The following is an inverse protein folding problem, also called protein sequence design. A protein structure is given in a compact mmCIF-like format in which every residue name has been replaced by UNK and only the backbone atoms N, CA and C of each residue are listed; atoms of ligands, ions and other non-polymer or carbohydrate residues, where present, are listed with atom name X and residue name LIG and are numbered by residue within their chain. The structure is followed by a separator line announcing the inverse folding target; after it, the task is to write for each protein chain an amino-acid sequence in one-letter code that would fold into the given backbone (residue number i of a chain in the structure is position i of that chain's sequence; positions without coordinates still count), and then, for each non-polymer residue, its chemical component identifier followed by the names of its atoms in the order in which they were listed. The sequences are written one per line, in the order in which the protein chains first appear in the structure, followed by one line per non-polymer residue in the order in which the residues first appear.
data_IF_735573934301
#
_entry.id   IF_735573934301
#
_cell.length_a   1.000
_cell.length_b   1.000
_cell.length_c   1.000
_cell.angle_alpha   90.00
_cell.angle_beta   90.00
_cell.angle_gamma   90.00
#
_symmetry.space_group_name_H-M   'P 1'
#
loop_
_entity.id
_entity.type
_entity.pdbx_description
1 polymer ?
#
# COMPACT_ATOMS: atom_id res chain seq x y z
N UNK A 1 9.53 1.60 27.47
CA UNK A 1 10.48 1.95 26.66
C UNK A 1 11.23 3.36 26.39
N UNK A 2 12.02 3.51 25.44
CA UNK A 2 12.03 4.74 24.55
C UNK A 2 12.27 4.52 23.20
N UNK A 3 11.75 5.35 22.00
CA UNK A 3 12.11 5.13 21.25
C UNK A 3 12.32 6.59 20.27
N UNK A 4 13.98 6.57 19.58
CA UNK A 4 14.15 7.31 18.76
C UNK A 4 13.24 7.47 17.33
N UNK A 5 12.77 8.28 16.73
CA UNK A 5 11.80 8.55 15.85
C UNK A 5 12.07 9.62 14.77
N UNK A 6 12.11 9.40 13.62
CA UNK A 6 11.84 10.36 12.30
C UNK A 6 10.52 10.94 11.96
N UNK A 7 10.35 12.09 12.24
CA UNK A 7 8.76 12.54 12.21
C UNK A 7 8.93 13.10 10.36
N UNK A 8 7.29 12.20 9.79
CA UNK A 8 7.15 11.82 8.20
C UNK A 8 6.86 13.40 7.86
N UNK A 9 6.15 14.58 8.58
CA UNK A 9 6.52 16.05 8.17
C UNK A 9 7.32 16.76 7.82
N UNK A 10 8.42 16.63 8.66
CA UNK A 10 9.55 17.81 8.66
C UNK A 10 11.01 17.08 8.49
N UNK A 11 11.08 15.80 8.41
CA UNK A 11 11.70 15.20 9.06
C UNK A 11 12.71 14.82 9.70
N UNK A 12 12.34 16.13 11.13
CA UNK A 12 13.07 15.56 12.31
C UNK A 12 13.18 14.40 12.89
N UNK A 13 13.93 14.46 14.12
CA UNK A 13 14.33 13.52 14.67
C UNK A 13 13.55 13.72 16.17
N UNK A 14 13.20 12.74 17.28
CA UNK A 14 12.82 12.99 18.70
C UNK A 14 13.20 11.63 19.25
N UNK A 15 13.17 12.04 20.60
CA UNK A 15 13.08 10.84 21.67
C UNK A 15 12.23 10.99 22.57
N UNK A 16 11.12 10.05 22.24
CA UNK A 16 10.23 9.81 23.15
C UNK A 16 9.82 8.47 23.93
N UNK A 17 9.04 8.14 25.07
CA UNK A 17 8.79 6.84 25.40
C UNK A 17 8.19 6.36 24.34
N UNK A 18 7.88 4.75 24.30
CA UNK A 18 7.40 4.03 23.88
C UNK A 18 5.72 4.12 23.69
N UNK A 19 5.46 4.07 25.11
CA UNK A 19 3.72 4.71 25.24
C UNK A 19 3.01 5.79 24.67
N UNK A 20 4.07 6.91 23.98
CA UNK A 20 3.32 7.78 23.00
C UNK A 20 3.23 7.28 21.55
N UNK A 21 3.14 5.86 20.93
CA UNK A 21 3.25 5.26 19.89
C UNK A 21 1.91 4.35 19.89
N UNK A 22 1.10 5.03 19.06
CA UNK A 22 -0.29 3.93 19.22
C UNK A 22 -0.13 2.34 18.74
N UNK A 23 -0.69 1.65 19.11
CA UNK A 23 -0.36 0.15 18.23
C UNK A 23 0.32 -0.48 18.57
N UNK A 24 1.12 0.03 19.52
CA UNK A 24 2.78 -0.54 19.15
C UNK A 24 3.38 -1.72 20.25
N UNK A 25 3.76 -2.74 19.66
CA UNK A 25 3.90 -3.71 20.80
C UNK A 25 5.92 -4.03 20.57
N UNK A 26 6.08 -3.99 21.61
CA UNK A 26 7.59 -4.60 21.77
C UNK A 26 8.10 -5.55 21.09
N UNK A 27 7.45 -6.74 21.32
CA UNK A 27 7.61 -7.81 21.00
C UNK A 27 7.70 -8.65 19.76
N UNK A 28 6.17 -8.09 18.72
CA UNK A 28 6.76 -8.09 17.41
C UNK A 28 7.85 -7.19 16.47
N UNK A 29 7.69 -6.15 17.06
CA UNK A 29 9.21 -5.02 16.45
C UNK A 29 10.31 -6.08 16.92
N UNK A 30 10.87 -6.37 18.53
CA UNK A 30 11.92 -7.17 18.18
C UNK A 30 11.93 -7.95 17.88
N UNK A 31 10.73 -8.94 17.38
CA UNK A 31 10.85 -10.52 16.52
C UNK A 31 11.09 -9.33 14.99
N UNK A 32 10.86 -8.75 14.91
CA UNK A 32 11.02 -8.42 13.36
C UNK A 32 9.89 -8.79 12.51
N UNK A 33 8.60 -9.08 12.82
CA UNK A 33 7.23 -9.47 12.39
C UNK A 33 6.46 -8.16 12.06
N UNK A 34 6.64 -7.02 12.83
CA UNK A 34 6.31 -5.84 12.61
C UNK A 34 6.98 -4.68 11.14
N UNK A 35 5.84 -5.20 9.99
CA UNK A 35 6.25 -4.77 8.93
C UNK A 35 5.94 -2.76 8.51
N UNK A 36 5.35 -2.50 9.58
CA UNK A 36 5.31 -0.61 10.04
C UNK A 36 6.39 -0.36 9.62
N UNK A 37 6.49 0.33 8.57
CA UNK A 37 7.38 1.55 8.43
C UNK A 37 7.00 2.71 9.16
N UNK A 38 6.04 2.95 9.07
CA UNK A 38 5.28 4.74 9.77
C UNK A 38 4.18 4.13 10.92
N UNK A 39 4.76 4.78 12.33
CA UNK A 39 3.85 4.78 13.32
C UNK A 39 3.02 5.90 13.56
N UNK A 40 1.89 5.66 14.71
CA UNK A 40 0.61 7.02 15.18
C UNK A 40 1.37 7.70 16.30
N UNK A 41 1.90 8.33 16.65
CA UNK A 41 2.87 8.94 17.29
C UNK A 41 2.12 10.11 18.31
N UNK A 42 1.22 9.99 19.44
CA UNK A 42 0.66 11.14 20.25
C UNK A 42 2.05 12.25 20.61
N UNK A 43 1.87 13.47 20.33
CA UNK A 43 2.79 14.48 21.09
C UNK A 43 2.40 15.27 22.39
N UNK A 44 2.43 14.36 23.14
CA UNK A 44 2.02 14.49 24.50
C UNK A 44 3.02 15.80 25.55
N UNK A 45 2.52 17.52 24.87
CA UNK A 45 2.80 18.27 25.46
C UNK A 45 2.62 18.89 26.45
N UNK A 46 2.38 18.84 28.06
CA UNK A 46 2.14 18.88 29.13
C UNK A 46 1.79 18.15 29.82
N UNK A 47 1.06 18.65 31.14
CA UNK A 47 0.96 17.50 32.49
C UNK A 47 -0.53 16.76 32.15
N UNK A 48 -1.38 17.67 31.32
CA UNK A 48 -2.74 17.35 31.28
C UNK A 48 -3.19 16.97 29.96
N UNK A 49 -4.18 15.90 29.86
CA UNK A 49 -4.61 15.89 28.24
C UNK A 49 -5.45 16.88 27.67
N UNK A 50 -5.47 17.45 26.39
CA UNK A 50 -6.58 18.51 26.39
C UNK A 50 -7.83 17.63 25.84
N UNK A 51 -8.66 18.82 25.88
CA UNK A 51 -10.41 18.18 25.57
C UNK A 51 -10.54 18.06 24.14
N UNK A 52 -10.23 16.25 23.77
CA UNK A 52 -10.09 16.07 22.19
C UNK A 52 -9.26 14.82 22.47
N UNK A 53 -7.99 14.74 23.10
CA UNK A 53 -6.43 13.86 22.91
C UNK A 53 -5.93 14.47 22.55
N UNK A 54 -4.06 14.00 22.67
CA UNK A 54 -3.20 14.13 22.48
C UNK A 54 -3.33 14.62 20.67
N UNK A 55 -2.18 15.74 20.24
CA UNK A 55 -2.38 15.78 18.82
C UNK A 55 -1.57 14.53 18.18
N UNK A 56 -2.19 13.54 17.05
CA UNK A 56 -1.14 12.43 16.49
C UNK A 56 -0.48 12.79 15.05
N UNK A 57 0.98 12.17 15.48
CA UNK A 57 0.96 12.61 13.74
C UNK A 57 2.05 11.09 13.63
N UNK A 58 2.46 11.15 11.97
CA UNK A 58 3.18 9.98 11.47
C UNK A 58 5.03 10.15 11.71
N UNK A 59 5.15 9.11 12.28
CA UNK A 59 6.97 8.87 12.41
C UNK A 59 7.40 7.21 11.96
N UNK A 60 8.67 7.37 11.35
CA UNK A 60 9.24 6.22 11.66
C UNK A 60 10.39 5.74 12.60
N UNK A 61 10.33 4.58 13.19
CA UNK A 61 11.52 4.42 14.38
C UNK A 61 12.64 3.92 14.15
N UNK A 62 13.59 4.64 14.22
CA UNK A 62 14.93 4.29 13.65
C UNK A 62 16.04 3.92 15.14
N UNK A 63 15.45 3.70 16.13
CA UNK A 63 15.87 2.81 17.32
C UNK A 63 15.13 2.73 18.44
N UNK A 64 15.05 1.69 19.38
CA UNK A 64 14.34 2.07 20.63
C UNK A 64 15.75 1.13 21.23
N UNK A 65 15.31 2.00 22.67
CA UNK A 65 16.35 1.30 24.27
C UNK A 65 15.76 1.71 25.25
N UNK A 66 15.84 0.92 26.03
CA UNK A 66 15.61 1.03 27.82
C UNK A 66 15.88 2.38 27.98
N UNK A 67 17.14 3.22 27.79
CA UNK A 67 17.72 4.28 28.42
C UNK A 67 17.51 5.71 27.04
N UNK A 68 17.05 6.83 27.56
CA UNK A 68 16.81 7.90 26.49
C UNK A 68 18.16 8.28 25.90
N UNK A 69 19.44 8.52 26.96
CA UNK A 69 20.83 8.76 27.32
C UNK A 69 21.41 8.06 25.76
N UNK A 70 21.11 6.61 25.84
CA UNK A 70 21.13 5.91 24.40
C UNK A 70 20.81 6.76 23.15
N UNK A 71 20.03 6.61 23.43
CA UNK A 71 19.01 7.47 21.63
C UNK A 71 19.43 8.54 21.60
N UNK A 72 20.05 9.66 22.87
CA UNK A 72 20.76 10.60 22.06
C UNK A 72 22.19 10.63 22.14
N UNK A 73 22.82 10.25 22.42
CA UNK A 73 24.09 9.52 21.22
C UNK A 73 23.76 9.48 20.14
N UNK A 74 23.02 8.17 19.61
CA UNK A 74 22.76 7.86 18.71
C UNK A 74 21.89 8.93 17.59
N UNK A 75 20.90 10.04 18.40
CA UNK A 75 20.78 11.54 17.45
C UNK A 75 21.55 12.13 17.10
N UNK A 76 22.56 12.36 18.03
CA UNK A 76 23.47 13.48 18.14
C UNK A 76 24.88 12.49 17.05
N UNK A 77 24.84 11.13 16.50
CA UNK A 77 25.42 10.53 15.44
C UNK A 77 24.81 11.26 14.19
N UNK A 78 23.48 11.13 14.07
CA UNK A 78 22.38 11.14 12.77
C UNK A 78 22.85 12.51 12.68
N UNK A 79 22.53 13.65 12.86
CA UNK A 79 22.88 14.81 13.35
C UNK A 79 24.19 15.37 12.84
N UNK A 80 25.13 14.65 12.97
CA UNK A 80 26.22 14.83 12.58
C UNK A 80 27.51 14.06 10.97
N UNK A 81 26.12 13.40 11.06
CA UNK A 81 26.31 12.75 9.37
C UNK A 81 25.39 13.23 8.47
N UNK A 82 24.75 14.27 8.88
CA UNK A 82 24.09 15.30 8.34
C UNK A 82 24.52 16.57 7.83
N UNK A 83 24.95 16.96 6.78
CA UNK A 83 25.86 18.22 6.25
C UNK A 83 25.24 19.10 6.92
N UNK A 84 26.32 19.76 7.99
CA UNK A 84 26.46 20.84 8.77
C UNK A 84 25.98 21.86 7.66
N UNK A 85 25.46 23.05 7.53
CA UNK A 85 25.13 24.08 6.97
C UNK A 85 26.42 24.84 6.72
N UNK A 86 26.91 25.78 5.97
CA UNK A 86 27.73 26.70 5.98
C UNK A 86 28.13 27.20 7.09
N UNK A 87 28.32 27.88 8.22
CA UNK A 87 28.19 28.26 9.28
C UNK A 87 29.24 30.11 8.67
N UNK A 88 28.88 30.83 8.21
CA UNK A 88 29.22 31.83 8.02
C UNK A 88 29.54 32.56 9.08
N UNK A 89 31.02 32.45 9.70
CA UNK A 89 31.13 32.81 11.34
C UNK A 89 30.92 34.45 11.00
N UNK A 90 30.45 34.84 11.46
CA UNK A 90 30.09 36.29 11.71
C UNK A 90 30.97 36.56 12.93
N UNK A 91 31.82 37.68 12.28
CA UNK A 91 33.46 37.94 13.21
C UNK A 91 32.76 38.70 14.44
N UNK A 92 33.18 38.12 15.15
CA UNK A 92 33.62 38.77 16.60
C UNK A 92 33.71 40.00 16.46
N UNK A 93 32.90 40.91 17.53
CA UNK A 93 33.26 41.98 17.67
C UNK A 93 33.30 42.07 19.28
N UNK A 94 34.82 42.93 19.16
CA UNK A 94 35.77 42.44 20.80
C UNK A 94 34.69 43.36 21.98
N UNK A 95 34.95 42.40 22.98
CA UNK A 95 33.86 42.70 24.18
C UNK A 95 34.85 44.33 25.12
N UNK A 96 33.65 45.23 25.12
CA UNK A 96 34.41 46.45 26.01
C UNK A 96 34.04 45.70 27.28
N UNK A 97 34.90 46.10 28.07
CA UNK A 97 34.92 45.69 29.69
C UNK A 97 35.34 47.08 30.24
N UNK A 98 34.93 47.36 31.48
CA UNK A 98 35.39 48.39 32.21
C UNK A 98 34.25 49.92 31.55
N UNK A 99 33.80 50.16 32.66
CA UNK A 99 33.97 51.12 34.18
C UNK A 99 32.65 50.76 34.94
N UNK A 100 33.40 50.78 36.57
CA UNK A 100 32.84 51.77 37.64
C UNK A 100 31.28 51.42 37.90
N UNK A 101 31.09 50.42 39.01
CA UNK A 101 29.95 50.68 39.87
C UNK A 101 30.05 51.66 41.34
N UNK A 102 28.70 52.99 41.28
CA UNK A 102 28.65 53.14 42.64
C UNK A 102 27.26 54.45 42.43
N UNK A 103 26.51 54.29 43.34
CA UNK A 103 25.50 54.89 43.70
C UNK A 103 24.03 54.77 42.82
N UNK A 104 23.11 54.35 43.79
CA UNK A 104 22.08 54.45 43.96
C UNK A 104 20.73 54.75 43.69
N UNK A 105 19.88 53.96 43.37
CA UNK A 105 18.18 54.58 43.51
C UNK A 105 17.06 54.25 42.72
N UNK A 106 16.19 53.78 43.00
CA UNK A 106 14.62 53.64 42.73
C UNK A 106 13.94 52.72 41.40
N UNK A 107 13.17 52.02 41.56
CA UNK A 107 12.14 51.59 40.76
C UNK A 107 10.93 52.75 40.56
N UNK A 108 10.28 52.46 39.99
CA UNK A 108 9.45 51.46 38.71
C UNK A 108 9.67 51.39 37.28
N UNK A 109 9.15 50.74 36.68
CA UNK A 109 8.31 50.70 35.43
C UNK A 109 8.78 49.36 34.42
N UNK A 110 7.84 48.93 34.32
CA UNK A 110 7.94 47.61 33.16
C UNK A 110 7.85 47.82 32.12
N UNK A 111 9.18 47.37 31.34
CA UNK A 111 9.31 47.55 29.92
C UNK A 111 8.96 46.01 29.15
N UNK A 112 8.00 46.14 28.30
CA UNK A 112 7.72 45.07 27.55
C UNK A 112 8.81 44.64 26.38
N UNK A 113 9.43 43.10 26.73
CA UNK A 113 10.28 42.27 25.98
C UNK A 113 9.79 42.62 24.39
N UNK A 114 10.10 43.39 23.74
CA UNK A 114 9.52 43.53 21.66
C UNK A 114 11.12 42.31 21.70
N UNK A 115 10.34 41.14 21.12
CA UNK A 115 10.82 40.21 20.25
C UNK A 115 11.01 40.74 18.98
N UNK A 116 12.56 40.92 18.39
CA UNK A 116 12.60 41.22 17.17
C UNK A 116 11.65 39.87 16.03
N UNK A 117 10.82 40.59 15.13
CA UNK A 117 10.08 39.85 14.51
C UNK A 117 10.81 39.77 12.87
N UNK A 118 12.04 39.07 12.61
CA UNK A 118 12.24 38.95 11.24
C UNK A 118 12.65 37.45 10.75
N UNK A 119 11.31 36.64 11.05
CA UNK A 119 11.00 35.11 10.76
C UNK A 119 10.64 34.98 9.60
N UNK A 120 9.75 36.29 8.84
CA UNK A 120 8.89 35.92 7.78
C UNK A 120 9.32 35.69 5.99
N UNK A 121 10.46 35.55 6.17
CA UNK A 121 11.58 35.76 4.66
C UNK A 121 11.84 34.43 4.21
N UNK A 122 12.52 33.63 5.29
CA UNK A 122 13.17 32.19 5.16
C UNK A 122 11.98 31.06 4.84
N UNK A 123 10.94 31.63 5.64
CA UNK A 123 9.91 30.29 5.48
C UNK A 123 9.34 30.44 3.91
N UNK A 124 9.27 31.67 3.47
CA UNK A 124 9.03 32.16 2.05
C UNK A 124 9.31 31.26 0.82
N UNK A 125 10.73 31.50 0.94
CA UNK A 125 11.74 30.90 -0.36
C UNK A 125 11.91 29.69 0.04
N UNK A 126 11.82 28.80 1.54
CA UNK A 126 11.57 27.32 2.01
C UNK A 126 10.37 26.84 0.91
N UNK A 127 8.92 27.66 0.93
CA UNK A 127 7.81 27.14 0.64
C UNK A 127 8.09 27.03 -1.29
N UNK A 128 8.40 28.04 -1.78
CA UNK A 128 8.94 28.43 -3.22
C UNK A 128 9.86 27.37 -3.61
N UNK A 129 11.03 26.98 -3.25
CA UNK A 129 11.79 26.19 -4.02
C UNK A 129 11.12 24.61 -3.21
N UNK A 130 10.18 24.17 -2.70
CA UNK A 130 9.06 23.25 -2.35
C UNK A 130 8.58 22.94 -3.29
N UNK A 131 7.86 23.95 -3.92
CA UNK A 131 6.78 24.49 -4.89
C UNK A 131 7.46 23.92 -6.13
N UNK A 132 8.64 24.73 -6.48
CA UNK A 132 9.64 24.32 -7.42
C UNK A 132 9.74 22.67 -7.72
N UNK A 133 10.27 22.41 -6.89
CA UNK A 133 10.74 21.38 -6.44
C UNK A 133 9.09 20.20 -7.36
N UNK A 134 8.50 20.05 -6.15
CA UNK A 134 7.12 19.51 -6.59
C UNK A 134 6.67 19.67 -7.71
N UNK A 135 6.94 20.95 -8.72
CA UNK A 135 6.28 21.33 -10.15
C UNK A 135 7.67 20.47 -11.01
N UNK A 136 8.91 20.38 -10.67
CA UNK A 136 9.76 19.40 -11.63
C UNK A 136 9.15 18.23 -11.61
N UNK A 137 8.73 17.15 -10.37
CA UNK A 137 8.39 15.96 -9.78
C UNK A 137 6.99 15.68 -10.87
N UNK A 138 5.72 16.26 -10.82
CA UNK A 138 4.68 16.45 -11.55
C UNK A 138 5.12 16.69 -13.16
N UNK A 139 5.82 17.08 -13.82
CA UNK A 139 6.09 17.45 -15.17
C UNK A 139 6.99 16.00 -15.28
N UNK A 140 8.20 15.70 -14.61
CA UNK A 140 8.44 14.51 -14.96
C UNK A 140 7.80 13.52 -15.14
N UNK A 141 6.98 13.22 -13.60
CA UNK A 141 5.78 11.91 -13.96
C UNK A 141 4.86 12.08 -14.80
N UNK A 142 4.40 12.90 -15.48
CA UNK A 142 3.51 13.41 -16.79
C UNK A 142 4.17 13.03 -17.92
N UNK A 143 5.42 13.34 -18.54
CA UNK A 143 6.58 13.18 -19.29
C UNK A 143 6.30 11.37 -19.33
N UNK A 144 6.71 10.73 -18.19
CA UNK A 144 6.88 9.31 -18.15
C UNK A 144 5.69 8.56 -18.24
N UNK A 145 4.58 9.14 -17.71
CA UNK A 145 3.10 8.41 -18.30
C UNK A 145 2.07 9.04 -19.57
N UNK A 146 3.14 10.06 -20.18
CA UNK A 146 3.19 10.10 -21.85
C UNK A 146 3.77 9.24 -22.41
N UNK A 147 4.98 8.71 -21.81
CA UNK A 147 5.63 7.55 -22.72
C UNK A 147 4.96 6.45 -22.40
N UNK A 148 4.85 5.91 -21.06
CA UNK A 148 3.93 4.71 -21.29
C UNK A 148 2.81 4.18 -21.77
N UNK A 149 2.18 5.60 -21.60
CA UNK A 149 1.20 5.47 -22.69
C UNK A 149 1.46 5.26 -24.18
N UNK A 150 2.26 5.66 -25.37
CA UNK A 150 2.80 5.31 -26.44
C UNK A 150 3.42 4.03 -26.12
N UNK A 151 4.20 3.56 -25.68
CA UNK A 151 5.09 2.10 -25.04
C UNK A 151 3.23 0.91 -25.17
N UNK A 152 2.28 1.27 -24.49
CA UNK A 152 1.41 0.57 -23.94
C UNK A 152 0.65 0.20 -25.51
N UNK A 153 0.38 1.68 -25.90
CA UNK A 153 -0.41 1.75 -27.15
C UNK A 153 0.20 0.43 -28.26
N UNK A 154 1.93 0.87 -28.90
CA UNK A 154 2.54 0.26 -29.35
C UNK A 154 2.84 -1.34 -29.25
N UNK A 155 2.65 -2.08 -27.80
CA UNK A 155 2.62 -3.16 -27.30
C UNK A 155 1.20 -3.83 -27.38
N UNK A 156 0.15 -2.86 -27.50
CA UNK A 156 -1.00 -2.95 -27.98
C UNK A 156 -1.36 -3.38 -29.32
N UNK A 157 -1.08 -2.63 -30.20
CA UNK A 157 -0.85 -2.77 -31.89
C UNK A 157 -0.07 -4.05 -32.00
N UNK A 158 1.33 -4.02 -31.54
CA UNK A 158 1.83 -5.43 -31.56
C UNK A 158 1.52 -6.42 -31.45
N UNK A 159 0.90 -6.49 -30.34
CA UNK A 159 -0.32 -7.96 -30.25
C UNK A 159 -1.08 -8.23 -31.04
N UNK A 160 -2.01 -6.88 -31.36
CA UNK A 160 -3.09 -7.48 -32.32
C UNK A 160 -2.53 -7.36 -33.57
N UNK A 161 -1.08 -7.18 -33.87
CA UNK A 161 -1.03 -7.62 -35.20
C UNK A 161 -0.37 -9.02 -35.19
N UNK A 162 0.67 -9.48 -34.08
CA UNK A 162 0.86 -10.39 -34.32
C UNK A 162 0.07 -11.89 -33.93
N UNK A 163 -0.95 -12.00 -32.97
CA UNK A 163 -1.73 -12.42 -32.97
C UNK A 163 -2.77 -12.93 -33.86
N UNK A 164 -3.42 -12.73 -34.88
CA UNK A 164 -4.42 -13.22 -35.55
C UNK A 164 -3.37 -14.01 -36.97
N UNK A 165 -2.50 -13.64 -37.48
CA UNK A 165 -1.60 -14.37 -37.80
C UNK A 165 -1.00 -16.06 -37.30
N UNK A 166 -1.04 -15.91 -36.04
CA UNK A 166 -0.49 -17.35 -35.38
C UNK A 166 -1.49 -18.35 -35.45
N UNK A 167 -3.02 -17.23 -34.88
CA UNK A 167 -4.36 -17.66 -34.87
C UNK A 167 -4.44 -18.46 -35.97
N UNK A 168 -4.73 -18.33 -37.17
CA UNK A 168 -4.95 -18.52 -38.62
C UNK A 168 -3.84 -19.48 -39.35
N UNK A 169 -2.56 -19.55 -38.75
CA UNK A 169 -1.43 -20.53 -39.07
C UNK A 169 -2.24 -21.71 -38.16
N UNK A 170 -2.40 -21.70 -36.69
CA UNK A 170 -2.71 -22.75 -36.43
C UNK A 170 -4.37 -23.41 -36.46
N UNK A 171 -4.61 -22.93 -37.10
CA UNK A 171 -6.28 -22.91 -37.59
C UNK A 171 -6.11 -23.96 -39.06
N UNK A 172 -5.07 -23.64 -39.99
CA UNK A 172 -5.03 -24.19 -41.18
C UNK A 172 -4.16 -25.32 -41.21
N UNK A 173 -3.24 -25.36 -39.95
CA UNK A 173 -2.99 -26.66 -39.53
C UNK A 173 -3.73 -27.75 -38.77
N UNK A 174 -4.77 -27.22 -38.05
CA UNK A 174 -6.33 -28.39 -37.79
C UNK A 174 -6.71 -28.61 -38.87
N UNK A 175 -7.33 -27.66 -40.13
CA UNK A 175 -8.04 -27.77 -40.87
C UNK A 175 -7.31 -28.66 -42.41
N UNK A 176 -6.32 -28.53 -42.52
CA UNK A 176 -5.97 -29.53 -43.55
C UNK A 176 -5.79 -31.07 -42.89
N UNK A 177 -6.21 -31.36 -43.56
CA UNK A 177 -6.93 -32.95 -43.69
C UNK A 177 -5.46 -33.85 -44.40
N UNK A 178 -4.95 -34.66 -43.03
CA UNK A 178 -3.83 -35.18 -43.41
C UNK A 178 -3.86 -35.97 -45.05
N UNK A 179 -3.26 -35.26 -46.02
CA UNK A 179 -2.75 -35.67 -47.79
C UNK A 179 -2.01 -36.93 -47.30
N UNK A 180 -2.71 -38.22 -47.18
CA UNK A 180 -2.78 -39.84 -47.35
C UNK A 180 -2.07 -39.55 -48.98
N UNK A 181 -0.57 -39.63 -49.14
CA UNK A 181 0.41 -39.62 -50.17
C UNK A 181 0.05 -41.43 -50.88
N UNK A 182 -1.21 -41.49 -51.00
CA UNK A 182 -1.85 -42.88 -51.42
C UNK A 182 -1.26 -42.84 -52.77
N UNK A 183 -0.13 -42.83 -53.44
CA UNK A 183 0.72 -43.48 -54.61
C UNK A 183 1.56 -43.92 -54.42
N UNK A 184 1.06 -45.43 -54.58
CA UNK A 184 2.29 -46.83 -54.90
C UNK A 184 2.31 -46.81 -55.94
N UNK A 185 3.04 -46.59 -56.73
CA UNK A 185 3.63 -48.08 -57.47
C UNK A 185 4.93 -48.96 -57.26
N UNK A 186 4.04 -50.23 -57.32
CA UNK A 186 4.93 -51.07 -56.82
C UNK A 186 5.32 -51.55 -58.39
N UNK A 187 7.24 -51.27 -58.41
CA UNK A 187 7.70 -52.12 -59.27
C UNK A 187 9.15 -52.97 -58.96
N UNK A 188 9.12 -54.28 -58.69
CA UNK A 188 10.19 -55.14 -58.57
C UNK A 188 11.44 -55.04 -59.28
N UNK A 189 12.40 -54.83 -59.17
CA UNK A 189 13.65 -55.18 -59.82
C UNK A 189 15.06 -54.98 -59.11
N UNK A 190 16.28 -56.52 -59.02
CA UNK A 190 17.05 -56.53 -58.74
C UNK A 190 18.08 -55.95 -57.69
N UNK A 191 18.46 -56.96 -56.87
CA UNK A 191 19.87 -57.54 -56.03
C UNK A 191 21.53 -56.77 -57.09
N UNK A 192 22.52 -56.85 -56.92
CA UNK A 192 23.06 -57.29 -55.09
C UNK A 192 23.97 -56.34 -55.09
N UNK A 193 24.63 -56.15 -53.32
CA UNK A 193 25.89 -56.61 -53.04
C UNK A 193 25.93 -56.75 -51.37
N UNK A 194 26.83 -57.74 -51.56
CA UNK A 194 27.03 -58.38 -49.58
C UNK A 194 28.06 -58.06 -49.11
N UNK A 195 28.54 -58.61 -48.11
CA UNK A 195 27.90 -58.47 -46.42
C UNK A 195 28.83 -57.91 -45.65
N UNK A 196 28.70 -58.69 -44.17
CA UNK A 196 29.63 -58.78 -43.03
C UNK A 196 28.88 -58.71 -41.61
N UNK A 197 29.38 -60.13 -41.16
CA UNK A 197 29.62 -60.59 -39.52
C UNK A 197 28.19 -60.41 -38.62
N UNK A 198 27.98 -61.75 -38.12
CA UNK A 198 27.54 -61.98 -36.52
C UNK A 198 27.92 -61.66 -35.08
N UNK A 199 27.92 -62.55 -34.18
CA UNK A 199 26.78 -61.77 -32.95
C UNK A 199 27.48 -61.73 -31.86
N UNK A 200 27.21 -62.43 -30.78
CA UNK A 200 26.07 -62.33 -29.94
C UNK A 200 26.12 -61.88 -28.47
N UNK A 201 24.55 -61.54 -27.54
CA UNK A 201 24.37 -61.96 -26.17
C UNK A 201 25.07 -61.83 -25.15
N UNK A 202 24.50 -61.76 -23.81
CA UNK A 202 23.17 -62.06 -23.40
C UNK A 202 23.25 -61.52 -21.72
N UNK A 203 21.97 -61.54 -21.11
CA UNK A 203 21.74 -61.26 -19.24
C UNK A 203 21.43 -59.76 -19.04
N UNK A 204 20.27 -59.84 -17.94
CA UNK A 204 19.53 -60.46 -17.41
C UNK A 204 18.25 -59.36 -16.80
N UNK A 205 17.48 -59.42 -16.50
CA UNK A 205 16.44 -61.01 -16.56
C UNK A 205 15.30 -60.56 -14.55
N UNK A 206 13.84 -59.90 -14.77
CA UNK A 206 12.81 -59.90 -14.27
C UNK A 206 13.00 -58.90 -12.82
N UNK A 207 11.39 -58.55 -12.05
CA UNK A 207 10.37 -59.14 -12.08
C UNK A 207 9.50 -58.26 -11.87
N UNK A 208 8.40 -58.60 -12.05
CA UNK A 208 6.94 -58.14 -11.25
C UNK A 208 6.45 -56.60 -11.87
N UNK A 209 5.20 -56.40 -12.46
CA UNK A 209 4.13 -56.48 -12.06
C UNK A 209 3.27 -56.76 -11.22
N UNK A 210 2.00 -55.77 -10.93
CA UNK A 210 1.05 -55.56 -10.28
C UNK A 210 0.53 -54.47 -10.22
N UNK A 211 -0.99 -53.87 -10.25
CA UNK A 211 -2.20 -53.95 -10.75
C UNK A 211 -3.33 -53.06 -10.11
N UNK A 212 -4.31 -52.78 -11.09
CA UNK A 212 -5.30 -52.28 -11.00
C UNK A 212 -6.02 -51.79 -10.02
N UNK A 213 -7.34 -50.74 -9.61
CA UNK A 213 -7.83 -50.45 -10.36
C UNK A 213 -8.80 -48.58 -10.30
N UNK A 214 -9.75 -48.65 -10.64
CA UNK A 214 -10.24 -47.97 -11.14
C UNK A 214 -11.87 -47.88 -9.96
N UNK A 215 -12.32 -46.33 -9.85
CA UNK A 215 -13.43 -46.75 -8.72
C UNK A 215 -14.05 -45.16 -8.88
N UNK A 216 -15.75 -44.96 -8.97
CA UNK A 216 -16.36 -44.20 -9.22
C UNK A 216 -17.59 -43.21 -9.13
N UNK A 217 -18.84 -42.77 -9.92
CA UNK A 217 -19.69 -41.85 -9.65
C UNK A 217 -20.74 -42.72 -9.22
N UNK A 218 -20.95 -41.39 -8.31
CA UNK A 218 -22.96 -41.65 -8.17
C UNK A 218 -23.61 -40.43 -7.44
N UNK A 219 -24.57 -40.16 -7.70
CA UNK A 219 -25.05 -38.91 -6.87
C UNK A 219 -26.46 -39.47 -5.81
N UNK A 220 -26.96 -39.00 -4.72
CA UNK A 220 -28.25 -38.72 -4.39
C UNK A 220 -28.37 -37.98 -3.06
N UNK A 221 -28.39 -37.37 -2.65
CA UNK A 221 -30.19 -36.69 -2.36
C UNK A 221 -30.45 -36.81 -0.83
N UNK A 222 -30.64 -35.45 0.27
CA UNK A 222 -31.79 -35.19 0.96
C UNK A 222 -32.04 -33.91 0.96
N UNK A 223 -33.03 -33.14 0.83
CA UNK A 223 -33.51 -31.60 0.89
C UNK A 223 -34.79 -31.11 1.03
N UNK A 224 -34.53 -29.87 1.19
CA UNK A 224 -35.76 -29.15 1.74
C UNK A 224 -35.32 -27.18 0.80
N UNK A 225 -36.43 -27.57 -0.13
CA UNK A 225 -36.47 -26.55 -0.86
C UNK A 225 -37.79 -25.18 -1.00
N UNK A 226 -36.79 -24.03 -0.97
CA UNK A 226 -37.63 -23.03 -1.73
C UNK A 226 -36.78 -21.83 -1.55
N UNK A 227 -36.21 -20.90 -2.66
CA UNK A 227 -35.44 -19.89 -2.65
C UNK A 227 -34.30 -19.93 -3.87
N UNK A 228 -34.45 -20.01 -4.84
CA UNK A 228 -33.12 -19.70 -6.23
C UNK A 228 -32.23 -18.55 -5.84
N UNK A 229 -31.43 -19.09 -5.81
CA UNK A 229 -30.33 -18.56 -6.46
C UNK A 229 -28.80 -19.15 -6.08
N UNK A 230 -28.00 -19.46 -6.39
CA UNK A 230 -26.76 -20.10 -6.29
C UNK A 230 -25.49 -19.18 -5.92
N UNK A 231 -26.30 -18.22 -4.94
CA UNK A 231 -25.26 -17.09 -4.33
C UNK A 231 -24.64 -17.86 -3.66
N UNK A 232 -23.06 -17.88 -4.24
CA UNK A 232 -21.94 -18.43 -3.35
C UNK A 232 -21.53 -17.12 -3.10
N UNK A 233 -21.27 -17.10 -1.89
CA UNK A 233 -21.41 -16.38 -0.64
C UNK A 233 -19.40 -16.20 -0.52
N UNK A 234 -18.87 -15.37 0.21
CA UNK A 234 -17.58 -14.86 0.44
C UNK A 234 -17.44 -14.08 1.13
N UNK A 235 -16.74 -14.72 2.56
CA UNK A 235 -16.57 -13.83 4.15
C UNK A 235 -15.22 -12.55 3.42
N UNK A 236 -15.33 -10.98 4.06
CA UNK A 236 -14.85 -9.74 3.42
C UNK A 236 -13.53 -9.99 4.57
N UNK A 237 -13.68 -10.59 5.69
CA UNK A 237 -12.53 -10.52 6.11
C UNK A 237 -12.82 -12.08 7.59
N UNK A 238 -12.11 -12.88 7.39
CA UNK A 238 -12.31 -14.24 7.97
C UNK A 238 -12.87 -13.85 9.83
N UNK A 239 -13.62 -14.25 9.92
CA UNK A 239 -14.07 -14.17 11.41
C UNK A 239 -15.20 -13.34 11.85
N UNK A 240 -15.26 -11.86 10.74
CA UNK A 240 -16.28 -11.56 11.02
C UNK A 240 -17.63 -11.59 10.83
N UNK A 241 -17.90 -12.54 9.60
CA UNK A 241 -19.34 -12.82 9.82
C UNK A 241 -19.91 -12.48 8.02
N UNK A 242 -19.21 -11.02 7.92
CA UNK A 242 -19.88 -10.03 6.76
C UNK A 242 -19.57 -10.98 5.52
N UNK A 243 -20.68 -10.95 4.54
CA UNK A 243 -20.39 -12.12 3.19
C UNK A 243 -20.80 -10.94 2.62
N UNK A 244 -20.34 -11.01 1.17
CA UNK A 244 -20.55 -10.89 -0.21
C UNK A 244 -21.14 -11.66 -1.25
N UNK A 245 -21.70 -11.53 -2.32
CA UNK A 245 -21.90 -12.12 -3.42
C UNK A 245 -20.04 -12.34 -4.02
N UNK A 246 -20.40 -13.73 -4.49
CA UNK A 246 -19.22 -14.14 -5.23
C UNK A 246 -18.43 -13.06 -6.58
N UNK A 247 -19.20 -12.80 -7.57
CA UNK A 247 -19.37 -12.19 -7.92
C UNK A 247 -18.98 -10.53 -7.70
N UNK A 248 -19.33 -10.09 -6.97
CA UNK A 248 -19.11 -9.06 -6.14
C UNK A 248 -17.63 -8.98 -5.71
N UNK A 249 -17.75 -10.06 -5.41
CA UNK A 249 -16.21 -10.04 -5.13
C UNK A 249 -14.98 -9.84 -5.56
N UNK A 250 -14.99 -10.81 -7.01
CA UNK A 250 -14.71 -10.91 -8.37
C UNK A 250 -14.18 -9.39 -9.01
N UNK A 251 -15.46 -8.85 -8.92
CA UNK A 251 -15.49 -6.84 -8.89
C UNK A 251 -14.76 -6.22 -8.38
N UNK A 252 -14.63 -6.36 -7.26
CA UNK A 252 -14.05 -5.63 -5.88
C UNK A 252 -12.61 -6.57 -6.56
N UNK A 253 -12.13 -7.49 -6.19
CA UNK A 253 -10.78 -7.52 -7.20
C UNK A 253 -10.11 -7.18 -8.32
N UNK A 254 -11.07 -6.66 -9.63
CA UNK A 254 -10.72 -6.32 -10.73
C UNK A 254 -10.37 -4.67 -10.81
N UNK A 255 -10.68 -4.07 -9.41
CA UNK A 255 -10.73 -2.46 -9.38
C UNK A 255 -8.66 -2.21 -9.38
N UNK A 256 -8.87 -0.73 -9.92
CA UNK A 256 -7.17 -0.18 -10.45
C UNK A 256 -6.95 0.25 -9.12
N UNK A 257 -7.52 0.71 -8.51
CA UNK A 257 -7.53 1.66 -7.55
C UNK A 257 -7.92 0.90 -5.98
N UNK A 258 -7.47 1.50 -4.96
CA UNK A 258 -8.18 1.19 -3.60
C UNK A 258 -9.54 2.30 -3.46
N UNK A 259 -9.59 3.23 -3.90
CA UNK A 259 -10.98 3.95 -3.74
C UNK A 259 -11.94 3.02 -4.70
N UNK A 260 -11.70 2.60 -5.77
CA UNK A 260 -12.48 2.11 -7.06
C UNK A 260 -13.17 1.00 -5.96
N UNK A 261 -12.00 0.14 -4.93
CA UNK A 261 -12.07 -1.33 -4.75
C UNK A 261 -13.19 -1.10 -3.31
N UNK A 262 -12.90 -0.03 -2.66
CA UNK A 262 -13.75 0.20 -1.11
C UNK A 262 -15.63 0.66 -2.35
N UNK A 263 -15.02 1.43 -3.58
CA UNK A 263 -16.74 1.77 -3.86
C UNK A 263 -17.13 0.92 -4.13
N UNK A 264 -16.97 -0.22 -4.82
CA UNK A 264 -17.68 -1.98 -5.16
C UNK A 264 -17.69 -2.36 -3.88
N UNK A 265 -16.69 -2.39 -2.67
CA UNK A 265 -17.22 -2.87 -1.45
C UNK A 265 -18.51 -2.24 -0.64
N UNK A 266 -18.83 -0.94 -0.85
CA UNK A 266 -19.58 -0.15 -0.08
C UNK A 266 -20.77 -0.81 -0.78
N UNK A 267 -21.05 -0.94 -1.66
CA UNK A 267 -21.96 -1.23 -2.65
C UNK A 267 -22.76 -2.39 -2.68
N UNK A 268 -21.09 -3.64 -2.31
CA UNK A 268 -22.13 -4.84 -2.22
C UNK A 268 -22.01 -5.21 -0.76
N UNK A 269 -21.65 -4.05 0.12
CA UNK A 269 -22.36 -4.58 2.08
C UNK A 269 -23.34 -4.06 2.13
N UNK A 270 -23.74 -2.86 2.18
CA UNK A 270 -24.84 -1.87 2.28
C UNK A 270 -26.06 -1.33 1.07
N UNK A 271 -27.29 -1.55 2.04
CA UNK A 271 -28.17 -1.60 0.73
C UNK A 271 -27.92 0.42 0.27
N UNK A 272 -27.93 0.46 -1.13
CA UNK A 272 -28.45 1.83 -1.59
C UNK A 272 -29.05 3.12 -0.49
N UNK A 273 -30.09 2.39 0.18
CA UNK A 273 -30.86 3.88 0.66
C UNK A 273 -29.68 3.69 2.26
N UNK A 274 -29.35 3.05 2.87
CA UNK A 274 -28.53 3.04 3.64
C UNK A 274 -27.21 3.98 3.64
N UNK A 275 -26.42 3.64 2.41
CA UNK A 275 -25.97 4.53 1.76
C UNK A 275 -26.01 5.73 1.92
N UNK A 276 -26.98 6.26 1.04
CA UNK A 276 -27.91 7.30 0.80
C UNK A 276 -28.02 8.58 2.09
N UNK A 277 -28.37 8.09 3.00
CA UNK A 277 -29.00 8.48 4.59
C UNK A 277 -27.18 8.27 5.07
N UNK A 278 -26.65 7.53 5.43
CA UNK A 278 -25.22 7.70 6.16
C UNK A 278 -24.13 8.16 5.44
N UNK A 279 -23.31 8.56 6.45
CA UNK A 279 -22.01 9.08 6.32
C UNK A 279 -20.70 8.29 7.23
N UNK A 280 -19.67 8.08 6.83
CA UNK A 280 -18.71 7.57 7.73
C UNK A 280 -18.78 8.04 9.40
N UNK A 281 -18.54 8.63 10.00
CA UNK A 281 -18.88 9.53 11.34
C UNK A 281 -20.28 9.58 11.92
N UNK A 282 -21.18 9.17 11.09
CA UNK A 282 -22.92 9.98 11.69
C UNK A 282 -22.64 11.65 11.99
N UNK A 283 -23.85 11.96 11.68
CA UNK A 283 -24.14 13.38 12.42
C UNK A 283 -24.32 14.04 10.98
N UNK A 284 -24.18 15.56 11.49
CA UNK A 284 -24.19 16.77 9.97
C UNK A 284 -23.06 17.00 9.24
N UNK A 285 -22.97 17.48 7.84
CA UNK A 285 -21.83 17.80 7.62
C UNK A 285 -21.76 19.51 8.26
N UNK A 286 -20.48 19.72 7.60
CA UNK A 286 -19.47 20.39 8.54
C UNK A 286 -19.50 21.84 7.46
N UNK A 287 -19.20 21.43 5.81
CA UNK A 287 -19.83 22.10 5.10
C UNK A 287 -20.83 22.75 4.81
N UNK A 288 -22.33 21.93 5.22
CA UNK A 288 -23.24 22.43 4.72
C UNK A 288 -23.92 22.15 6.14
N UNK A 289 -23.89 23.52 6.51
CA UNK A 289 -24.96 23.70 8.73
C UNK A 289 -26.87 23.53 7.95
N UNK A 290 -26.76 23.45 6.72
CA UNK A 290 -28.52 23.00 6.20
C UNK A 290 -28.74 21.69 6.00
N UNK A 291 -27.51 20.72 5.68
CA UNK A 291 -27.97 19.50 5.50
C UNK A 291 -28.58 18.32 6.40
N UNK A 292 -29.50 17.91 5.94
CA UNK A 292 -30.25 16.51 6.84
C UNK A 292 -28.87 16.16 7.69
N UNK A 293 -29.09 15.13 8.79
CA UNK A 293 -28.26 14.78 10.00
C UNK A 293 -28.11 12.88 9.41
N UNK A 294 -27.44 12.47 8.79
CA UNK A 294 -26.65 11.43 8.31
C UNK A 294 -26.40 10.50 9.57
N UNK A 295 -27.14 8.90 9.14
CA UNK A 295 -26.43 7.76 9.89
C UNK A 295 -25.17 7.71 10.54
N UNK A 296 -24.64 7.00 10.83
CA UNK A 296 -23.03 6.34 11.17
C UNK A 296 -22.94 5.13 10.01
N UNK A 297 -21.97 4.76 9.38
CA UNK A 297 -22.30 3.40 8.99
C UNK A 297 -21.98 2.39 9.96
N UNK A 298 -21.93 1.50 9.65
CA UNK A 298 -21.71 0.36 10.91
C UNK A 298 -20.08 0.17 10.73
N UNK A 299 -19.78 0.18 12.13
CA UNK A 299 -18.30 0.07 12.34
C UNK A 299 -17.57 -1.21 11.92
N UNK A 300 -18.14 -2.50 12.06
CA UNK A 300 -17.48 -3.67 11.90
C UNK A 300 -17.17 -4.13 10.30
N UNK A 301 -18.28 -3.93 9.87
CA UNK A 301 -18.55 -3.77 8.26
C UNK A 301 -17.56 -2.32 7.32
N UNK A 302 -17.48 -1.44 8.03
CA UNK A 302 -16.35 -0.72 7.67
C UNK A 302 -14.86 -1.17 7.90
N UNK A 303 -14.75 -1.88 9.04
CA UNK A 303 -13.65 -2.57 9.42
C UNK A 303 -13.04 -3.61 8.23
N UNK A 304 -14.38 -4.22 8.41
CA UNK A 304 -13.95 -5.65 7.45
C UNK A 304 -13.55 -5.14 6.06
N UNK A 305 -14.37 -4.38 5.46
CA UNK A 305 -13.93 -3.59 3.93
C UNK A 305 -12.35 -3.40 4.41
N UNK A 306 -12.20 -2.32 5.00
CA UNK A 306 -10.56 -1.87 5.26
C UNK A 306 -9.32 -2.52 5.48
N UNK A 307 -10.14 -3.76 5.84
CA UNK A 307 -9.13 -4.93 6.11
C UNK A 307 -9.04 -5.73 4.58
N UNK A 308 -9.97 -6.13 3.83
CA UNK A 308 -10.31 -7.01 2.97
C UNK A 308 -9.38 -5.58 1.61
N UNK A 309 -9.36 -4.13 1.52
CA UNK A 309 -8.83 -3.51 0.65
C UNK A 309 -7.19 -3.03 0.76
N UNK A 310 -6.95 -3.00 2.62
CA UNK A 310 -5.51 -3.25 2.16
C UNK A 310 -4.67 -4.74 2.54
N UNK A 311 -5.30 -5.69 2.39
CA UNK A 311 -5.08 -6.88 1.69
C UNK A 311 -4.32 -6.93 0.37
N UNK A 312 -5.07 -6.06 -0.40
CA UNK A 312 -4.61 -5.68 -2.08
C UNK A 312 -3.55 -4.84 -2.04
N UNK A 313 -3.94 -3.63 -1.22
CA UNK A 313 -3.44 -2.37 -1.15
C UNK A 313 -2.37 -1.75 0.29
N UNK A 314 -1.72 -2.65 0.50
CA UNK A 314 -1.07 -2.52 1.90
C UNK A 314 -0.87 -0.84 2.24
N UNK A 315 -0.45 -0.07 1.46
CA UNK A 315 0.56 1.20 1.26
C UNK A 315 -1.01 2.77 1.34
N UNK A 316 -2.33 1.80 1.95
CA UNK A 316 -2.95 2.99 1.67
C UNK A 316 -3.15 3.14 3.06
N UNK A 317 -3.33 4.29 3.61
CA UNK A 317 -3.53 5.02 4.63
C UNK A 317 -5.37 4.74 5.20
N UNK A 318 -5.69 4.64 6.31
CA UNK A 318 -6.75 5.11 6.93
C UNK A 318 -7.72 6.58 6.61
N UNK A 319 -6.88 7.30 6.44
CA UNK A 319 -7.55 8.73 5.84
C UNK A 319 -7.78 8.70 4.22
N UNK A 320 -6.97 7.78 3.56
CA UNK A 320 -7.34 7.94 2.19
C UNK A 320 -8.60 6.97 1.79
N UNK A 321 -8.61 5.55 2.72
CA UNK A 321 -9.88 4.94 2.94
C UNK A 321 -11.01 5.95 3.14
N UNK A 322 -10.71 6.66 4.24
CA UNK A 322 -12.30 7.26 4.34
C UNK A 322 -12.54 8.66 3.61
N UNK A 323 -11.33 8.83 2.58
CA UNK A 323 -12.33 9.84 1.96
C UNK A 323 -12.56 9.26 0.56
N UNK A 324 -12.28 7.97 0.45
CA UNK A 324 -12.86 7.24 -0.92
C UNK A 324 -14.41 6.83 -0.01
N UNK A 325 -14.41 6.57 1.00
CA UNK A 325 -15.70 6.30 1.35
C UNK A 325 -16.45 7.79 1.01
N UNK A 326 -16.55 8.46 1.90
CA UNK A 326 -17.26 10.13 1.90
C UNK A 326 -17.25 10.39 0.06
N UNK A 327 -16.26 10.41 -0.27
CA UNK A 327 -15.87 10.41 -2.07
C UNK A 327 -17.97 9.81 -3.12
N UNK A 328 -18.13 8.55 -2.18
CA UNK A 328 -18.99 7.89 -2.94
C UNK A 328 -20.34 8.17 -2.31
N UNK A 329 -20.23 8.67 -0.96
CA UNK A 329 -21.73 8.97 0.04
C UNK A 329 -21.94 10.22 -0.11
N UNK A 330 -21.22 11.42 -1.29
CA UNK A 330 -21.51 12.39 -1.59
C UNK A 330 -22.01 12.18 -2.82
N UNK A 331 -21.98 11.26 -3.92
CA UNK A 331 -22.13 11.63 -5.10
C UNK A 331 -22.84 9.85 -5.54
#
# INVERSE_FOLDING_TARGET
MFALIKWVEDGKFSILPTEHIRDFDEDEYFTGMEEKNVYLVEWRQGVKEPKGGWPVYEASIIKIAEREKTLQIKLKEIEEQLPKPDIIKRKSKPSIKLLEAAELRDEPAAKKKVYPTDLPNDLKVWNEKKIEHLQRVINLLREENMNLKKENKWLKNEILEKIPPLLQATEHLLTEPMKSNADVPDMSKSQPHAPLSHPPKPVDSNAAVLDVPKAPSKASLSGAAKGSSDAEYVELAHGTGIKILKHQWASALQAQTATSMVRVLLMATFPLEVLIHSNLKGGQSKTDIGAERRTALDKETMAAIYVAVRKRFPNVSRGALGIAVNSKLGN
#
